data_IF_348049420762
#
_entry.id   IF_348049420762
#
_cell.length_a   1.000
_cell.length_b   1.000
_cell.length_c   1.000
_cell.angle_alpha   90.00
_cell.angle_beta   90.00
_cell.angle_gamma   90.00
#
_symmetry.space_group_name_H-M   'P 1'
#
loop_
_entity.id
_entity.type
_entity.pdbx_description
1 polymer ?
#
# COMPACT_ATOMS: atom_id res chain seq x y z
N UNK A 1 -32.55 -56.23 -44.51
CA UNK A 1 -31.86 -54.77 -43.40
C UNK A 1 -32.06 -55.72 -42.03
N UNK A 2 -30.41 -55.92 -41.50
CA UNK A 2 -31.02 -55.81 -40.04
C UNK A 2 -29.98 -54.61 -39.10
N UNK A 3 -30.55 -54.78 -37.97
CA UNK A 3 -29.74 -54.49 -36.72
C UNK A 3 -30.51 -54.80 -35.58
N UNK A 4 -30.24 -55.29 -34.56
CA UNK A 4 -30.97 -55.62 -32.85
C UNK A 4 -29.89 -54.51 -32.26
N UNK A 5 -30.47 -53.50 -31.38
CA UNK A 5 -29.49 -53.54 -30.14
C UNK A 5 -29.23 -54.45 -29.36
N UNK A 6 -28.38 -54.43 -28.57
CA UNK A 6 -27.99 -54.80 -27.04
C UNK A 6 -26.90 -53.58 -26.29
N UNK A 7 -27.07 -53.15 -24.87
CA UNK A 7 -26.28 -54.06 -23.84
C UNK A 7 -27.33 -53.46 -22.36
N UNK A 8 -26.76 -54.40 -21.65
CA UNK A 8 -27.14 -54.39 -19.49
C UNK A 8 -26.09 -54.16 -19.20
N UNK A 9 -26.91 -53.87 -18.02
CA UNK A 9 -26.54 -53.13 -16.47
C UNK A 9 -25.42 -53.05 -15.75
N UNK A 10 -25.01 -51.77 -15.06
CA UNK A 10 -24.10 -51.66 -14.31
C UNK A 10 -25.20 -52.19 -12.72
N UNK A 11 -24.21 -52.78 -11.76
CA UNK A 11 -24.17 -53.26 -10.43
C UNK A 11 -24.38 -52.00 -9.58
N UNK A 12 -25.23 -52.18 -8.26
CA UNK A 12 -24.62 -51.30 -6.89
C UNK A 12 -23.48 -52.03 -6.27
N UNK A 13 -23.32 -51.29 -5.30
CA UNK A 13 -23.21 -51.27 -3.83
C UNK A 13 -22.73 -50.43 -3.02
N UNK A 14 -23.43 -49.83 -2.02
CA UNK A 14 -23.00 -49.44 -0.21
C UNK A 14 -22.12 -48.17 -0.05
N UNK A 15 -22.24 -47.31 1.03
CA UNK A 15 -21.88 -45.90 1.05
C UNK A 15 -20.88 -46.24 1.84
N UNK A 16 -19.62 -45.38 1.47
CA UNK A 16 -18.66 -44.85 2.23
C UNK A 16 -18.86 -43.50 2.92
N UNK A 17 -18.44 -43.64 3.87
CA UNK A 17 -18.60 -42.50 4.98
C UNK A 17 -17.33 -41.04 4.63
N UNK A 18 -17.69 -40.05 5.20
CA UNK A 18 -16.90 -38.75 4.85
C UNK A 18 -15.85 -38.90 5.64
N UNK A 19 -14.57 -38.53 5.80
CA UNK A 19 -13.68 -38.45 6.45
C UNK A 19 -13.44 -36.88 6.25
N UNK A 20 -12.95 -36.02 7.05
CA UNK A 20 -13.31 -34.49 7.15
C UNK A 20 -11.71 -34.12 7.17
N UNK A 21 -11.35 -33.77 5.91
CA UNK A 21 -9.56 -32.69 6.37
C UNK A 21 -9.85 -31.41 6.89
N UNK A 22 -9.45 -31.48 7.85
CA UNK A 22 -9.14 -30.53 9.10
C UNK A 22 -8.34 -29.40 7.93
N UNK A 23 -8.22 -28.12 8.26
CA UNK A 23 -6.91 -27.05 8.08
C UNK A 23 -6.03 -27.75 6.85
N UNK A 24 -6.32 -27.12 6.17
CA UNK A 24 -5.00 -27.07 4.45
C UNK A 24 -4.73 -25.58 4.01
N UNK A 25 -4.44 -24.69 3.95
CA UNK A 25 -4.28 -23.29 3.16
C UNK A 25 -3.91 -23.88 1.92
N UNK A 26 -2.97 -24.73 1.50
CA UNK A 26 -3.03 -25.52 0.70
C UNK A 26 -4.20 -26.77 -0.15
N UNK A 27 -4.82 -26.64 -1.35
CA UNK A 27 -5.40 -28.03 -1.38
C UNK A 27 -4.97 -29.22 -1.45
N UNK A 28 -5.32 -30.04 -2.15
CA UNK A 28 -5.05 -31.69 -2.22
C UNK A 28 -3.84 -31.56 -3.22
N UNK A 29 -2.46 -32.41 -2.46
CA UNK A 29 -1.34 -32.64 -2.59
C UNK A 29 -0.62 -33.45 -3.66
N UNK A 30 -2.26 -34.63 -3.90
CA UNK A 30 -1.74 -36.07 -4.28
C UNK A 30 -1.45 -35.92 -5.72
N UNK A 31 -1.75 -34.64 -6.80
CA UNK A 31 -1.80 -34.65 -8.21
C UNK A 31 -0.17 -34.56 -8.46
N UNK A 32 0.18 -35.33 -9.37
CA UNK A 32 1.40 -35.40 -10.25
C UNK A 32 1.97 -34.45 -10.86
N UNK A 33 0.99 -33.51 -11.08
CA UNK A 33 1.43 -32.36 -11.54
C UNK A 33 2.18 -31.20 -10.91
N UNK A 34 2.81 -31.09 -9.94
CA UNK A 34 3.45 -30.40 -8.86
C UNK A 34 4.82 -30.72 -9.10
N UNK A 35 5.70 -29.83 -9.81
CA UNK A 35 6.97 -29.59 -10.25
C UNK A 35 7.89 -30.04 -8.87
N UNK A 36 9.02 -30.70 -8.23
CA UNK A 36 9.73 -31.01 -7.32
C UNK A 36 9.89 -29.99 -6.24
N UNK A 37 9.79 -28.85 -7.03
CA UNK A 37 10.29 -27.26 -6.40
C UNK A 37 9.05 -26.86 -5.72
N UNK A 38 8.06 -27.07 -6.40
CA UNK A 38 6.52 -26.22 -5.92
C UNK A 38 6.09 -27.04 -4.52
N UNK A 39 6.03 -27.98 -4.25
CA UNK A 39 6.13 -28.77 -2.93
C UNK A 39 6.28 -28.21 -2.05
N UNK A 40 7.08 -27.60 -2.19
CA UNK A 40 7.93 -26.53 -0.25
C UNK A 40 7.45 -25.11 -0.60
N UNK A 41 6.16 -24.81 -1.21
CA UNK A 41 5.74 -23.45 -1.21
C UNK A 41 4.88 -23.13 -0.28
N UNK A 42 5.16 -24.33 1.32
CA UNK A 42 4.70 -23.68 2.05
C UNK A 42 5.70 -22.23 2.91
N UNK A 43 4.44 -21.26 3.13
CA UNK A 43 5.01 -20.60 4.20
C UNK A 43 4.90 -22.06 5.12
N UNK A 44 6.23 -22.45 5.59
CA UNK A 44 5.94 -23.10 6.63
C UNK A 44 6.35 -22.58 7.86
N UNK A 45 4.74 -23.16 8.09
CA UNK A 45 4.21 -23.14 9.68
C UNK A 45 5.02 -23.54 10.39
N UNK A 46 5.82 -23.16 10.87
CA UNK A 46 7.61 -23.42 11.76
C UNK A 46 6.88 -24.82 12.21
N UNK A 47 7.54 -26.34 12.29
CA UNK A 47 7.20 -27.07 13.14
C UNK A 47 7.82 -26.55 14.73
N UNK A 48 6.74 -27.06 15.32
CA UNK A 48 7.24 -26.63 16.97
C UNK A 48 7.91 -26.20 17.89
N UNK A 49 8.95 -25.50 17.28
CA UNK A 49 10.39 -24.82 17.98
C UNK A 49 9.41 -24.37 19.07
N UNK A 50 10.40 -24.77 20.23
CA UNK A 50 9.47 -23.93 21.40
C UNK A 50 9.75 -22.26 21.57
N UNK A 51 10.60 -22.06 20.81
CA UNK A 51 11.41 -20.64 20.63
C UNK A 51 11.25 -19.88 19.75
N UNK A 52 11.24 -18.34 20.09
CA UNK A 52 10.84 -17.09 19.74
C UNK A 52 11.71 -17.55 17.85
N UNK A 53 10.63 -17.17 16.61
CA UNK A 53 11.26 -16.78 15.70
C UNK A 53 12.32 -15.30 15.44
N UNK A 54 13.23 -15.84 15.03
CA UNK A 54 14.12 -14.13 14.88
C UNK A 54 14.44 -14.06 13.26
N UNK A 55 13.75 -13.49 12.38
CA UNK A 55 13.85 -12.82 11.32
C UNK A 55 15.04 -11.98 10.72
N UNK A 56 15.92 -12.70 9.63
CA UNK A 56 17.05 -11.68 8.71
C UNK A 56 16.39 -11.09 8.35
N UNK A 57 16.44 -9.68 8.62
CA UNK A 57 16.51 -8.86 7.47
C UNK A 57 17.37 -8.27 6.52
N UNK A 58 18.88 -9.25 6.63
CA UNK A 58 19.45 -8.89 5.32
C UNK A 58 19.18 -9.55 4.64
N UNK A 59 18.98 -9.32 3.53
CA UNK A 59 19.04 -9.94 1.97
C UNK A 59 20.09 -8.98 0.95
N UNK A 60 20.54 -9.87 0.15
CA UNK A 60 21.02 -9.27 -1.27
C UNK A 60 20.28 -8.63 -2.15
N UNK A 61 18.91 -9.14 -2.55
CA UNK A 61 18.16 -8.15 -3.24
C UNK A 61 16.81 -8.30 -2.41
N UNK A 62 15.64 -7.50 -2.74
CA UNK A 62 14.38 -7.07 -1.88
C UNK A 62 14.37 -8.37 -1.73
N UNK A 63 13.87 -8.56 0.06
CA UNK A 63 12.53 -9.70 -0.26
C UNK A 63 11.27 -10.02 -0.67
N UNK A 64 11.20 -10.58 -1.43
CA UNK A 64 9.93 -11.84 -1.91
C UNK A 64 8.80 -11.40 -1.45
N UNK A 65 7.52 -11.32 -1.81
CA UNK A 65 6.86 -10.59 -2.06
C UNK A 65 5.77 -10.24 -2.91
N UNK A 66 4.20 -10.20 -2.96
CA UNK A 66 3.33 -9.92 -4.31
C UNK A 66 2.53 -8.86 -3.62
N UNK A 67 1.83 -8.36 -4.53
CA UNK A 67 0.91 -6.89 -4.25
C UNK A 67 -0.05 -7.39 -5.58
N UNK A 68 -1.72 -7.56 -5.86
CA UNK A 68 -2.44 -8.16 -6.38
C UNK A 68 -2.32 -6.89 -7.86
N UNK A 69 -2.81 -7.36 -8.68
CA UNK A 69 -2.59 -6.70 -9.86
C UNK A 69 -4.48 -5.99 -10.05
N UNK A 70 -4.91 -6.45 -8.97
CA UNK A 70 -7.04 -5.29 -9.07
C UNK A 70 -6.98 -5.30 -7.36
N UNK A 71 -7.31 -3.92 -6.93
CA UNK A 71 -7.76 -3.71 -5.72
C UNK A 71 -8.95 -3.37 -5.66
N UNK A 72 -9.45 -3.84 -4.54
CA UNK A 72 -11.03 -3.37 -4.49
C UNK A 72 -11.74 -1.97 -4.28
N UNK A 73 -12.43 -2.31 -5.58
CA UNK A 73 -12.43 -0.63 -6.45
C UNK A 73 -14.36 -0.21 -6.04
N UNK A 74 -15.29 -1.02 -4.92
CA UNK A 74 -15.97 -0.35 -4.66
C UNK A 74 -17.70 -0.59 -5.50
N UNK A 75 -18.29 -0.07 -5.53
CA UNK A 75 -19.61 0.03 -6.27
C UNK A 75 -20.47 1.06 -6.82
N UNK A 76 -21.19 1.37 -7.61
CA UNK A 76 -21.87 2.49 -8.13
C UNK A 76 -23.10 2.98 -7.26
N UNK A 77 -23.49 2.36 -5.72
CA UNK A 77 -24.06 2.37 -5.05
C UNK A 77 -23.25 2.14 -3.93
N UNK A 78 -22.87 2.94 -3.24
CA UNK A 78 -22.02 2.60 -1.65
C UNK A 78 -23.20 2.19 -1.11
N UNK A 79 -24.14 2.02 -0.08
CA UNK A 79 -24.85 1.52 0.39
C UNK A 79 -25.38 0.18 0.30
N UNK A 80 -25.13 -0.60 -0.63
CA UNK A 80 -25.29 -1.95 -1.43
C UNK A 80 -23.99 -2.83 -1.34
N UNK A 81 -22.89 -2.08 -1.52
CA UNK A 81 -21.53 -2.56 -1.48
C UNK A 81 -20.90 -4.01 -0.28
N UNK A 82 -20.82 -4.80 -0.76
CA UNK A 82 -20.68 -5.95 0.15
C UNK A 82 -18.92 -6.49 0.44
N UNK A 83 -18.26 -5.62 -0.28
CA UNK A 83 -16.47 -5.95 0.25
C UNK A 83 -16.54 -5.21 1.58
N UNK A 84 -15.16 -5.86 1.98
CA UNK A 84 -15.13 -5.94 3.35
C UNK A 84 -14.46 -4.53 3.84
N UNK A 85 -14.70 -3.76 4.84
CA UNK A 85 -14.16 -2.38 5.11
C UNK A 85 -12.72 -1.68 4.81
N UNK A 86 -12.20 -2.93 4.53
CA UNK A 86 -10.90 -3.19 4.34
C UNK A 86 -9.96 -4.26 3.48
N UNK A 87 -9.69 -4.19 3.15
CA UNK A 87 -8.96 -5.15 1.94
C UNK A 87 -7.60 -5.12 2.34
N UNK A 88 -7.43 -6.68 3.13
CA UNK A 88 -5.86 -6.46 3.07
C UNK A 88 -4.64 -7.74 2.62
N UNK A 89 -3.80 -7.06 2.26
CA UNK A 89 -2.75 -7.93 1.41
C UNK A 89 -1.74 -8.24 1.89
N UNK A 90 -1.23 -9.57 2.10
CA UNK A 90 -0.21 -9.99 2.99
C UNK A 90 0.76 -9.84 2.28
N UNK A 91 1.90 -8.93 2.12
CA UNK A 91 2.99 -8.97 0.42
C UNK A 91 3.86 -9.86 1.11
N UNK A 92 4.23 -9.98 2.33
CA UNK A 92 5.16 -11.24 2.52
C UNK A 92 4.80 -11.51 4.17
N UNK A 93 5.56 -12.52 5.01
CA UNK A 93 5.63 -12.91 6.45
C UNK A 93 5.59 -11.32 7.16
N UNK A 94 5.71 -10.61 6.78
CA UNK A 94 6.27 -9.56 7.96
C UNK A 94 5.56 -7.73 7.51
N UNK A 95 5.15 -7.51 6.65
CA UNK A 95 4.78 -6.83 5.65
C UNK A 95 2.74 -6.74 5.05
N UNK A 96 2.40 -6.25 5.56
CA UNK A 96 0.86 -5.54 5.09
C UNK A 96 0.50 -4.38 4.58
N UNK A 97 -0.20 -4.52 3.21
CA UNK A 97 -0.55 -3.50 2.90
C UNK A 97 -2.35 -3.33 2.77
N UNK A 98 -2.77 -2.34 3.81
CA UNK A 98 -3.89 -2.26 3.57
C UNK A 98 -4.78 -1.19 2.39
N UNK A 99 -5.95 -1.04 2.09
CA UNK A 99 -6.85 -0.47 1.63
C UNK A 99 -8.24 0.09 2.34
N UNK A 100 -8.53 1.18 2.44
CA UNK A 100 -9.88 1.44 2.55
C UNK A 100 -10.73 1.68 1.19
N UNK A 101 -11.86 0.81 1.99
CA UNK A 101 -12.72 0.79 1.21
C UNK A 101 -13.37 2.06 0.14
N UNK A 102 -13.48 1.99 -1.12
CA UNK A 102 -13.88 3.02 -1.57
C UNK A 102 -14.77 3.77 -1.70
N UNK A 103 -16.35 2.68 -1.10
CA UNK A 103 -17.43 2.75 -0.66
C UNK A 103 -17.89 3.81 1.04
N UNK A 104 -16.48 3.60 1.40
CA UNK A 104 -15.91 4.10 3.26
C UNK A 104 -15.92 5.62 2.84
N UNK A 105 -14.88 5.41 1.80
CA UNK A 105 -13.91 6.86 1.57
C UNK A 105 -13.68 6.77 0.16
N UNK A 106 -14.15 7.18 -0.79
CA UNK A 106 -13.94 8.12 -2.12
C UNK A 106 -12.16 8.22 -2.16
N UNK A 107 -11.17 8.22 -1.56
CA UNK A 107 -9.90 8.42 -1.70
C UNK A 107 -9.04 7.01 -1.54
N UNK A 108 -10.31 5.95 -0.85
CA UNK A 108 -9.66 4.87 -0.43
C UNK A 108 -8.03 4.83 -0.34
N UNK A 109 -7.88 4.99 0.75
CA UNK A 109 -6.48 5.29 1.21
C UNK A 109 -5.57 4.07 1.45
N UNK A 110 -4.40 3.51 1.42
CA UNK A 110 -3.39 2.55 1.63
C UNK A 110 -2.86 2.90 3.03
N UNK A 111 -2.98 1.61 3.72
CA UNK A 111 -2.22 2.03 4.94
C UNK A 111 -0.46 1.11 4.85
N UNK A 112 0.26 0.89 5.41
CA UNK A 112 0.77 -0.28 5.31
C UNK A 112 2.08 -0.83 6.83
N UNK A 113 1.58 -1.94 6.91
CA UNK A 113 2.01 -2.53 8.15
C UNK A 113 3.32 -3.64 8.39
N UNK A 114 4.13 -2.71 8.68
CA UNK A 114 5.59 -3.44 8.79
C UNK A 114 6.01 -4.23 10.52
N UNK A 115 6.55 -5.70 10.23
CA UNK A 115 7.13 -5.83 11.91
C UNK A 115 8.56 -6.03 11.16
N UNK A 116 9.17 -6.14 12.48
CA UNK A 116 10.48 -6.41 13.05
C UNK A 116 10.78 -7.39 13.92
N UNK A 117 11.87 -7.52 14.47
CA UNK A 117 12.12 -8.26 15.93
C UNK A 117 11.74 -7.95 16.72
N UNK A 118 11.86 -6.65 16.75
CA UNK A 118 11.51 -5.92 18.46
C UNK A 118 10.55 -4.65 18.34
N UNK A 119 9.45 -4.70 17.37
CA UNK A 119 8.61 -3.42 16.74
C UNK A 119 8.00 -3.49 15.17
N UNK A 120 6.49 -3.12 15.60
CA UNK A 120 6.15 -2.92 14.44
C UNK A 120 5.67 -1.69 14.19
N UNK A 121 5.35 -0.76 12.74
CA UNK A 121 5.44 0.21 11.99
C UNK A 121 4.37 0.45 11.63
N UNK A 122 3.25 0.93 11.94
CA UNK A 122 1.77 1.32 10.88
C UNK A 122 2.62 2.48 10.37
N UNK A 123 1.99 3.14 8.85
CA UNK A 123 1.97 3.80 7.93
C UNK A 123 1.07 4.16 7.39
N UNK A 124 0.54 5.49 8.14
CA UNK A 124 -0.67 5.89 7.75
C UNK A 124 -2.07 5.73 8.77
N UNK A 125 -2.84 6.05 8.55
CA UNK A 125 -4.01 5.26 8.97
C UNK A 125 -5.60 5.63 8.59
N UNK A 126 -5.56 6.13 6.78
CA UNK A 126 -6.73 5.87 6.28
C UNK A 126 -7.29 7.46 6.58
N UNK A 127 -8.39 7.32 5.87
CA UNK A 127 -9.59 8.72 5.81
C UNK A 127 -10.15 8.68 6.80
N UNK A 128 -10.99 7.81 7.71
CA UNK A 128 -11.97 7.61 8.42
C UNK A 128 -11.66 6.96 9.99
N UNK A 129 -12.23 8.25 11.02
CA UNK A 129 -12.17 7.74 12.23
C UNK A 129 -12.89 6.85 13.02
N UNK A 130 -14.13 6.78 12.54
CA UNK A 130 -14.85 5.97 12.80
C UNK A 130 -14.75 4.36 12.97
N UNK A 131 -14.48 4.04 13.65
CA UNK A 131 -14.21 2.05 13.56
C UNK A 131 -15.33 1.31 13.52
N UNK A 132 -16.88 2.31 13.16
CA UNK A 132 -18.01 0.94 12.97
C UNK A 132 -17.98 1.18 11.20
N UNK A 133 -17.32 1.87 10.99
CA UNK A 133 -16.94 2.13 9.06
C UNK A 133 -15.82 1.94 8.66
N UNK A 134 -14.69 2.18 9.56
CA UNK A 134 -13.08 1.49 9.05
C UNK A 134 -12.22 1.81 10.33
N UNK A 135 -12.57 -0.13 10.73
CA UNK A 135 -12.36 -1.06 11.86
C UNK A 135 -11.13 -1.12 11.77
N UNK A 136 -10.02 0.07 11.50
CA UNK A 136 -8.74 0.16 11.09
C UNK A 136 -7.98 -0.72 12.60
N UNK A 137 -7.89 -0.59 13.66
CA UNK A 137 -7.38 -0.78 14.88
C UNK A 137 -7.85 -2.19 15.12
N UNK A 138 -8.85 -2.71 15.12
CA UNK A 138 -9.54 -3.77 15.48
C UNK A 138 -8.85 -4.79 14.04
N UNK A 139 -8.50 -4.50 12.73
CA UNK A 139 -7.80 -5.03 12.27
C UNK A 139 -6.56 -5.17 12.19
N UNK A 140 -5.61 -4.45 12.56
CA UNK A 140 -4.61 -4.56 12.96
C UNK A 140 -3.89 -5.21 14.44
N UNK A 141 -5.09 -4.92 15.03
CA UNK A 141 -4.71 -5.93 16.40
C UNK A 141 -4.97 -7.74 15.97
N UNK A 142 -5.97 -7.79 15.43
CA UNK A 142 -5.91 -8.79 14.45
C UNK A 142 -5.32 -9.25 13.74
N UNK A 143 -4.08 -8.51 12.85
CA UNK A 143 -3.04 -8.92 12.00
C UNK A 143 -1.58 -9.11 13.09
N UNK A 144 -1.67 -8.22 13.93
CA UNK A 144 -0.37 -8.69 15.03
C UNK A 144 -0.71 -9.69 15.74
N UNK A 145 -1.65 -10.13 16.42
CA UNK A 145 -1.82 -11.30 17.02
C UNK A 145 -1.41 -12.29 16.43
N UNK A 146 -1.99 -12.79 14.99
CA UNK A 146 -1.77 -13.76 13.84
C UNK A 146 -0.42 -13.78 14.18
N UNK A 147 0.32 -12.69 13.82
CA UNK A 147 1.74 -12.70 13.69
C UNK A 147 2.22 -12.78 14.74
N UNK A 148 2.13 -12.46 16.05
CA UNK A 148 2.49 -13.13 16.63
C UNK A 148 3.02 -14.07 17.55
N UNK A 149 1.52 -15.19 16.96
CA UNK A 149 1.16 -16.57 17.37
C UNK A 149 2.31 -17.40 16.22
N UNK A 150 2.44 -16.92 15.20
CA UNK A 150 3.68 -17.12 14.41
C UNK A 150 4.76 -17.17 14.39
N UNK A 151 5.48 -16.51 15.01
CA UNK A 151 6.73 -15.61 15.64
C UNK A 151 6.74 -15.91 17.03
N UNK A 152 5.61 -16.40 17.63
CA UNK A 152 5.70 -16.28 19.42
C UNK A 152 6.52 -15.16 20.09
N UNK A 153 6.10 -14.15 18.90
CA UNK A 153 6.90 -12.86 19.87
C UNK A 153 5.71 -11.89 19.73
N UNK A 154 5.84 -11.13 21.04
CA UNK A 154 4.67 -9.65 21.03
C UNK A 154 6.06 -8.36 21.02
N UNK A 155 5.46 -7.59 19.97
CA UNK A 155 6.12 -6.29 19.77
C UNK A 155 5.34 -4.86 19.90
N UNK A 156 6.00 -4.12 20.12
CA UNK A 156 5.12 -2.63 20.16
C UNK A 156 5.09 -1.92 19.21
N UNK A 157 3.76 -0.96 18.96
CA UNK A 157 3.37 -0.57 17.58
C UNK A 157 3.59 1.03 17.68
N UNK A 158 4.34 1.31 16.48
CA UNK A 158 4.65 2.39 16.10
C UNK A 158 3.94 3.25 15.55
N UNK A 159 3.07 4.58 15.63
CA UNK A 159 2.15 4.83 14.18
C UNK A 159 2.68 6.04 13.80
N UNK A 160 3.57 6.03 12.45
CA UNK A 160 3.82 7.22 11.57
C UNK A 160 2.89 7.75 10.93
N UNK A 161 2.97 8.95 10.07
CA UNK A 161 2.41 9.57 9.22
C UNK A 161 3.25 10.30 8.07
N UNK A 162 3.02 10.08 6.73
CA UNK A 162 3.28 10.51 5.61
C UNK A 162 3.41 11.97 5.79
N UNK A 163 2.66 12.24 5.99
CA UNK A 163 1.97 13.56 6.56
C UNK A 163 1.11 14.05 7.62
N UNK A 164 1.24 15.08 8.59
CA UNK A 164 0.32 15.20 9.54
C UNK A 164 -0.49 16.41 9.03
N UNK A 165 -0.47 16.61 7.67
CA UNK A 165 -1.34 17.93 7.31
C UNK A 165 -2.62 17.16 6.29
N UNK A 166 -2.19 15.82 6.26
CA UNK A 166 -3.09 15.42 5.53
C UNK A 166 -4.10 14.09 6.35
N UNK A 167 -5.40 14.75 6.31
CA UNK A 167 -6.63 14.66 6.88
C UNK A 167 -7.35 13.29 5.78
N UNK A 168 -6.62 13.18 4.50
CA UNK A 168 -7.24 11.90 3.56
C UNK A 168 -5.98 10.46 3.94
N UNK A 169 -5.17 10.94 4.78
CA UNK A 169 -4.53 9.85 5.84
C UNK A 169 -4.45 9.67 7.00
N UNK A 170 -4.66 10.40 7.94
CA UNK A 170 -4.03 9.66 9.24
C UNK A 170 -5.73 10.18 10.27
N UNK A 171 -6.36 10.11 9.55
CA UNK A 171 -8.02 10.40 10.46
C UNK A 171 -8.35 8.85 11.48
N UNK A 172 -7.82 7.50 10.88
CA UNK A 172 -7.75 6.19 11.56
C UNK A 172 -6.90 6.10 12.82
N UNK A 173 -6.28 7.48 13.17
CA UNK A 173 -5.24 7.48 14.20
C UNK A 173 -5.70 7.78 15.73
N UNK A 174 -7.01 8.19 15.77
CA UNK A 174 -8.16 8.33 16.87
C UNK A 174 -7.95 6.87 17.70
N UNK A 175 -8.11 5.91 16.09
CA UNK A 175 -8.69 4.62 17.40
C UNK A 175 -7.68 4.25 18.09
N UNK A 176 -6.25 4.54 17.26
CA UNK A 176 -4.91 4.13 18.49
C UNK A 176 -5.10 4.23 19.90
N UNK A 177 -5.64 5.31 20.04
CA UNK A 177 -5.41 6.44 21.64
C UNK A 177 -5.81 5.52 22.60
N UNK A 178 -5.00 5.21 23.84
CA UNK A 178 -5.38 4.43 24.62
C UNK A 178 -4.55 2.63 24.01
N UNK A 179 -4.26 2.78 23.31
CA UNK A 179 -4.25 1.55 22.82
C UNK A 179 -2.70 1.02 23.73
N UNK A 180 -2.36 -0.18 24.35
CA UNK A 180 -1.33 -0.15 24.94
C UNK A 180 -0.11 -0.37 24.34
N UNK A 181 1.03 -0.09 24.91
CA UNK A 181 2.45 -0.28 23.97
C UNK A 181 2.37 -0.16 22.70
N UNK A 182 1.50 1.66 22.28
CA UNK A 182 1.71 2.27 20.98
C UNK A 182 2.29 3.61 21.05
N UNK A 183 3.40 3.60 20.28
CA UNK A 183 3.45 5.01 20.67
C UNK A 183 2.79 5.74 18.68
N UNK A 184 2.14 6.87 19.08
CA UNK A 184 1.34 7.71 18.07
C UNK A 184 2.83 9.02 18.09
N UNK A 185 3.35 8.99 16.39
CA UNK A 185 3.80 10.13 16.36
C UNK A 185 3.28 11.08 16.06
N UNK A 186 3.80 12.83 16.94
CA UNK A 186 3.20 13.48 16.97
C UNK A 186 2.75 14.21 15.42
N UNK A 187 1.40 14.68 15.26
CA UNK A 187 1.76 15.44 13.88
C UNK A 187 1.78 16.77 14.09
N UNK A 188 1.80 17.90 14.57
CA UNK A 188 2.50 19.44 14.29
C UNK A 188 3.92 18.97 13.87
N UNK A 189 4.31 19.63 13.07
CA UNK A 189 5.37 19.84 12.42
C UNK A 189 6.59 19.87 13.23
N UNK A 190 6.38 20.77 13.88
CA UNK A 190 7.80 20.92 15.06
C UNK A 190 7.77 19.70 16.01
N UNK A 191 6.76 19.30 16.57
CA UNK A 191 6.61 17.95 17.32
C UNK A 191 7.45 17.00 16.90
N UNK A 192 6.89 16.54 15.77
CA UNK A 192 7.35 15.58 14.55
C UNK A 192 8.53 15.68 14.18
N UNK A 193 9.51 16.89 14.18
CA UNK A 193 11.36 17.25 13.63
C UNK A 193 11.42 17.14 15.11
N UNK A 194 11.21 17.18 15.89
CA UNK A 194 11.62 16.93 17.27
C UNK A 194 11.81 15.28 17.68
N UNK A 195 10.94 14.44 17.51
CA UNK A 195 10.79 13.31 17.89
C UNK A 195 11.59 12.87 16.99
N UNK A 196 11.73 13.14 15.14
CA UNK A 196 12.90 12.29 14.80
C UNK A 196 14.20 13.07 14.91
N UNK A 197 13.83 14.39 15.99
CA UNK A 197 15.63 14.65 16.01
C UNK A 197 16.15 15.43 14.74
N UNK A 198 15.01 15.63 13.84
CA UNK A 198 15.42 16.88 12.56
C UNK A 198 15.11 18.32 12.50
N UNK A 199 15.19 18.64 13.99
CA UNK A 199 14.44 20.33 13.96
C UNK A 199 15.71 20.98 13.69
N UNK A 200 17.43 20.50 13.53
CA UNK A 200 18.57 21.31 13.48
C UNK A 200 19.00 21.32 11.78
N UNK A 201 18.55 20.11 11.26
CA UNK A 201 18.79 20.22 9.53
C UNK A 201 17.22 19.58 8.75
N UNK A 202 16.57 20.05 8.94
CA UNK A 202 15.46 20.00 8.41
C UNK A 202 15.52 20.35 7.08
N UNK A 203 14.96 19.98 5.83
CA UNK A 203 15.05 18.61 5.27
C UNK A 203 15.80 17.93 5.18
N UNK A 204 16.84 18.43 5.42
CA UNK A 204 18.55 17.88 4.64
C UNK A 204 18.91 16.71 4.84
N UNK A 205 18.87 16.45 6.44
CA UNK A 205 18.69 15.03 7.28
C UNK A 205 17.67 14.44 7.54
N UNK A 206 18.28 12.63 7.29
CA UNK A 206 17.40 11.75 7.62
C UNK A 206 16.78 11.12 8.65
N UNK A 207 16.56 10.59 9.07
CA UNK A 207 15.95 9.49 10.48
C UNK A 207 16.04 8.15 10.15
N UNK A 208 15.85 7.66 11.22
CA UNK A 208 15.78 5.82 11.05
C UNK A 208 15.09 5.38 12.43
N UNK A 209 13.93 4.41 11.65
CA UNK A 209 12.83 3.66 12.91
C UNK A 209 13.57 2.22 12.69
N UNK A 210 14.43 1.73 14.09
CA UNK A 210 14.93 0.60 14.04
C UNK A 210 13.73 -0.64 14.46
N UNK A 211 13.03 -1.35 13.77
CA UNK A 211 12.05 -2.53 14.64
C UNK A 211 12.51 -3.87 15.06
N UNK A 212 13.70 -3.89 15.18
CA UNK A 212 14.99 -4.97 15.72
C UNK A 212 15.22 -5.47 14.64
N UNK A 213 16.65 -4.99 13.59
CA UNK A 213 17.53 -5.26 12.49
C UNK A 213 16.44 -5.13 11.36
N UNK A 214 15.46 -4.86 11.05
CA UNK A 214 14.84 -4.39 10.17
C UNK A 214 14.77 -2.80 10.51
N UNK A 215 15.41 -1.93 9.74
CA UNK A 215 16.18 -0.28 9.66
C UNK A 215 14.41 0.14 8.60
N UNK A 216 13.87 1.11 8.60
CA UNK A 216 12.95 1.74 7.89
C UNK A 216 13.69 3.01 8.18
N UNK A 217 14.71 3.98 6.80
CA UNK A 217 14.77 5.04 6.76
C UNK A 217 13.70 5.98 6.53
N UNK A 218 13.72 7.10 7.15
CA UNK A 218 12.58 8.53 7.39
C UNK A 218 13.37 9.73 6.48
N UNK A 219 12.48 9.98 5.55
CA UNK A 219 13.47 11.00 4.50
C UNK A 219 12.44 12.18 4.43
N UNK A 220 12.76 12.98 4.89
CA UNK A 220 12.05 14.70 4.62
C UNK A 220 11.60 14.98 3.36
N UNK A 221 10.26 15.00 2.70
CA UNK A 221 10.11 15.02 2.21
C UNK A 221 9.13 16.03 1.92
N UNK A 222 9.24 17.65 1.88
CA UNK A 222 8.36 18.45 1.99
C UNK A 222 8.16 19.15 0.59
N UNK A 223 6.73 19.73 0.88
CA UNK A 223 6.85 20.08 -0.65
C UNK A 223 4.94 19.98 -1.52
N UNK A 224 4.31 19.02 -1.20
CA UNK A 224 3.09 18.50 -1.28
C UNK A 224 2.31 18.73 0.04
N UNK A 225 2.89 18.76 0.97
CA UNK A 225 2.38 18.91 2.39
C UNK A 225 3.98 19.66 2.98
N UNK A 226 3.67 20.26 4.12
CA UNK A 226 4.84 20.85 4.40
C UNK A 226 5.40 20.27 5.32
N UNK A 227 5.48 19.28 5.98
CA UNK A 227 5.23 18.13 7.37
C UNK A 227 5.64 16.89 6.48
N UNK A 228 5.99 16.78 4.87
CA UNK A 228 5.52 15.37 4.17
C UNK A 228 6.90 14.56 4.64
N UNK A 229 6.95 13.22 4.65
CA UNK A 229 7.63 12.58 4.83
C UNK A 229 7.72 11.07 4.19
N UNK A 230 8.72 10.38 3.75
CA UNK A 230 8.85 9.04 3.06
C UNK A 230 9.34 8.22 3.70
N UNK A 231 9.31 6.87 3.64
CA UNK A 231 9.62 5.95 4.34
C UNK A 231 10.36 4.96 3.02
N UNK A 232 11.32 4.49 3.65
CA UNK A 232 12.21 3.58 2.85
C UNK A 232 12.13 2.29 3.60
N UNK A 233 11.86 0.66 3.07
CA UNK A 233 12.62 -0.37 3.85
C UNK A 233 13.25 -0.98 3.14
N UNK A 234 14.64 -0.89 3.64
CA UNK A 234 15.67 -1.98 3.04
C UNK A 234 15.46 -2.97 3.26
N UNK A 235 14.74 -3.67 3.38
CA UNK A 235 14.24 -5.33 3.70
C UNK A 235 13.40 -5.36 2.52
N UNK A 236 12.56 -4.76 2.20
CA UNK A 236 11.55 -5.03 1.06
C UNK A 236 11.83 -4.20 -0.22
N UNK A 237 12.94 -3.05 0.06
CA UNK A 237 13.21 -2.06 -0.96
C UNK A 237 11.75 -1.44 -1.60
N UNK A 238 11.07 -0.82 -0.87
CA UNK A 238 9.86 -0.18 -0.89
C UNK A 238 9.66 0.87 -0.21
N UNK A 239 9.25 2.19 -1.24
CA UNK A 239 9.62 3.44 -1.19
C UNK A 239 7.96 4.07 -0.89
N UNK A 240 7.60 4.01 0.62
CA UNK A 240 6.41 4.47 0.91
C UNK A 240 6.35 6.02 0.48
N UNK A 241 5.68 6.47 -0.11
CA UNK A 241 5.69 8.47 -0.83
C UNK A 241 4.19 8.85 -0.57
N UNK A 242 3.19 7.93 0.47
CA UNK A 242 2.24 8.96 0.93
C UNK A 242 1.77 9.58 -0.20
N UNK A 243 1.22 10.96 -0.18
CA UNK A 243 0.85 12.47 -1.41
C UNK A 243 1.79 12.66 -2.04
N UNK A 244 3.17 12.52 -1.35
CA UNK A 244 4.63 13.15 -2.35
C UNK A 244 4.32 12.82 -4.14
N UNK A 245 4.22 11.41 -4.16
CA UNK A 245 3.77 10.83 -5.37
C UNK A 245 3.19 9.88 -5.19
N UNK A 246 1.85 9.57 -5.99
CA UNK A 246 0.71 8.46 -6.25
C UNK A 246 0.45 8.73 -7.44
N UNK A 247 -0.22 7.20 -8.08
CA UNK A 247 -0.82 7.86 -9.38
C UNK A 247 -2.27 8.11 -9.25
N UNK A 248 -2.36 9.61 -9.00
CA UNK A 248 -3.39 10.41 -9.26
C UNK A 248 -3.07 11.52 -8.31
N UNK A 249 -4.06 12.99 -8.42
CA UNK A 249 -3.89 14.18 -8.31
C UNK A 249 -3.07 14.85 -7.42
N UNK A 250 -1.87 15.65 -7.77
CA UNK A 250 -0.65 15.84 -6.77
C UNK A 250 -1.29 17.03 -6.61
N UNK A 251 -1.31 17.38 -5.38
CA UNK A 251 -1.39 18.53 -4.73
C UNK A 251 -0.55 19.63 -4.41
N UNK A 252 0.48 20.25 -5.45
CA UNK A 252 1.59 21.22 -4.29
C UNK A 252 1.27 22.35 -3.81
N UNK A 253 1.78 21.79 -2.76
CA UNK A 253 1.90 23.13 -1.52
C UNK A 253 2.72 24.11 -1.74
N UNK A 254 3.94 23.76 -2.05
CA UNK A 254 5.43 24.27 -1.85
C UNK A 254 6.12 24.13 -3.30
N UNK A 255 5.92 24.30 -4.30
CA UNK A 255 7.08 23.90 -5.15
C UNK A 255 8.02 23.74 -5.49
N UNK A 256 9.08 24.54 -4.97
CA UNK A 256 10.45 24.40 -5.03
C UNK A 256 10.84 23.49 -3.81
N UNK A 257 10.33 23.41 -2.78
CA UNK A 257 10.52 22.40 -1.95
C UNK A 257 10.10 20.71 -2.43
N UNK A 258 8.80 21.24 -3.00
CA UNK A 258 8.44 19.70 -3.94
C UNK A 258 9.39 18.87 -4.97
N UNK A 259 9.71 20.10 -6.07
CA UNK A 259 11.45 19.95 -6.53
C UNK A 259 12.58 19.87 -5.87
N UNK A 260 12.61 19.89 -4.88
CA UNK A 260 14.05 19.37 -4.06
C UNK A 260 13.70 18.33 -3.28
N UNK A 261 12.43 17.82 -3.03
CA UNK A 261 12.58 16.60 -2.18
C UNK A 261 12.27 15.43 -3.55
N UNK A 262 12.06 15.89 -4.88
CA UNK A 262 12.22 14.81 -5.67
C UNK A 262 13.39 14.75 -6.29
N UNK A 263 14.01 15.49 -6.31
CA UNK A 263 15.61 15.62 -6.70
C UNK A 263 16.58 14.98 -5.71
N UNK A 264 15.63 14.86 -4.07
CA UNK A 264 16.80 14.16 -3.34
C UNK A 264 16.31 13.02 -3.59
N UNK A 265 14.80 12.52 -3.80
CA UNK A 265 14.79 10.79 -3.80
C UNK A 265 15.36 10.40 -5.24
N UNK A 266 15.43 10.87 -6.34
CA UNK A 266 16.12 10.78 -7.62
C UNK A 266 17.67 10.70 -7.53
N UNK A 267 18.45 11.34 -6.16
CA UNK A 267 19.77 11.06 -5.41
C UNK A 267 19.61 9.51 -4.92
N UNK A 268 18.82 9.66 -4.42
CA UNK A 268 18.58 8.62 -3.14
C UNK A 268 18.86 7.16 -3.64
N UNK A 269 17.66 7.44 -4.82
CA UNK A 269 17.63 5.75 -5.70
C UNK A 269 18.99 5.59 -6.32
N UNK A 270 19.86 6.16 -6.45
CA UNK A 270 20.99 6.08 -7.19
C UNK A 270 22.04 5.17 -6.07
N UNK A 271 22.08 5.24 -4.88
CA UNK A 271 22.69 4.42 -3.76
C UNK A 271 21.48 4.03 -3.47
N UNK A 272 20.84 3.09 -3.31
CA UNK A 272 19.64 2.25 -2.92
C UNK A 272 19.05 1.60 -3.62
N UNK A 273 18.78 0.21 -3.80
CA UNK A 273 17.99 -0.26 -4.48
C UNK A 273 16.55 0.25 -4.16
N UNK A 274 15.28 0.81 -5.37
CA UNK A 274 13.93 0.82 -5.19
C UNK A 274 13.46 0.06 -5.64
N UNK A 275 12.65 -1.30 -5.17
CA UNK A 275 11.76 -1.81 -6.30
C UNK A 275 10.24 -1.45 -6.36
N UNK A 276 9.18 -0.62 -5.42
CA UNK A 276 8.37 -0.01 -6.08
C UNK A 276 8.20 1.22 -5.11
N UNK A 277 7.63 2.13 -5.94
CA UNK A 277 6.98 3.38 -4.74
C UNK A 277 5.79 2.79 -4.79
N UNK A 278 5.05 3.49 -3.67
CA UNK A 278 3.14 2.46 -2.96
C UNK A 278 3.33 4.46 -2.29
N UNK A 279 2.56 4.96 -3.03
CA UNK A 279 1.72 6.19 -2.54
C UNK A 279 0.73 6.05 -1.33
N UNK A 280 -0.15 7.28 -1.64
CA UNK A 280 -1.49 6.50 -0.36
C UNK A 280 -2.31 6.61 -1.09
N UNK A 281 -2.50 7.00 -2.28
CA UNK A 281 -3.56 6.25 -2.90
C UNK A 281 -4.11 5.95 -4.27
N UNK A 282 -5.03 5.71 -4.72
CA UNK A 282 -5.09 5.54 -6.60
C UNK A 282 -6.15 6.20 -6.85
N UNK A 283 -6.14 7.39 -7.88
CA UNK A 283 -6.93 8.46 -8.25
C UNK A 283 -6.93 8.32 -10.01
N UNK A 284 -5.82 7.75 -10.41
CA UNK A 284 -5.50 7.30 -12.10
C UNK A 284 -6.22 6.06 -12.35
N UNK A 285 -7.00 6.14 -13.79
CA UNK A 285 -7.21 5.25 -14.30
C UNK A 285 -5.83 4.36 -14.91
N UNK A 286 -6.21 2.72 -15.45
CA UNK A 286 -5.18 2.01 -16.20
C UNK A 286 -4.96 2.84 -17.38
N UNK A 287 -6.22 3.91 -17.75
CA UNK A 287 -5.57 4.77 -19.19
C UNK A 287 -4.66 6.01 -18.97
N UNK A 288 -3.57 5.92 -19.94
CA UNK A 288 -2.89 6.96 -19.70
C UNK A 288 -3.00 8.04 -19.47
N UNK A 289 -3.35 9.40 -18.51
CA UNK A 289 -3.63 10.74 -18.61
C UNK A 289 -5.00 11.16 -17.90
N UNK A 290 -6.07 9.72 -17.45
CA UNK A 290 -6.86 9.88 -17.54
C UNK A 290 -6.96 9.64 -15.88
N UNK A 291 -7.40 10.41 -15.04
CA UNK A 291 -8.22 9.81 -13.81
C UNK A 291 -9.82 9.89 -13.61
N UNK A 292 -9.40 9.00 -12.23
CA UNK A 292 -10.89 8.47 -11.76
C UNK A 292 -11.81 9.98 -11.13
N UNK A 293 -13.03 9.92 -11.54
CA UNK A 293 -13.77 11.24 -10.89
C UNK A 293 -13.69 11.06 -9.39
N UNK A 294 -13.69 12.40 -9.30
CA UNK A 294 -13.26 12.96 -7.65
C UNK A 294 -14.92 12.34 -6.95
N UNK A 295 -14.51 12.33 -5.77
CA UNK A 295 -15.63 11.15 -5.28
C UNK A 295 -16.47 10.01 -5.76
N UNK A 296 -15.94 8.85 -7.15
CA UNK A 296 -16.49 8.24 -7.34
C UNK A 296 -16.04 7.01 -5.98
N UNK A 297 -17.49 6.35 -5.99
CA UNK A 297 -17.33 5.13 -4.82
C UNK A 297 -16.93 3.88 -5.95
N UNK A 298 -16.80 3.92 -7.64
CA UNK A 298 -16.45 2.55 -8.11
C UNK A 298 -15.55 3.31 -8.82
N UNK A 299 -14.50 2.37 -8.73
CA UNK A 299 -12.84 2.78 -9.40
C UNK A 299 -12.90 1.33 -10.36
N UNK A 300 -13.85 0.78 -11.05
CA UNK A 300 -13.19 -0.79 -11.78
C UNK A 300 -11.55 -0.86 -12.65
N UNK A 301 -11.47 0.62 -13.56
CA UNK A 301 -10.28 0.76 -14.10
C UNK A 301 -9.19 1.52 -13.92
N UNK A 302 -9.09 0.83 -12.34
CA UNK A 302 -8.13 2.41 -11.38
C UNK A 302 -7.08 1.92 -12.10
N UNK A 303 -5.63 2.38 -11.90
CA UNK A 303 -4.02 2.20 -11.65
C UNK A 303 -3.98 1.47 -10.89
N UNK A 304 -2.51 0.60 -11.22
CA UNK A 304 -2.51 -0.38 -10.49
C UNK A 304 -1.28 0.36 -9.21
N UNK A 305 -1.33 0.34 -7.86
CA UNK A 305 -0.40 0.98 -6.81
C UNK A 305 0.77 0.72 -6.96
N UNK A 306 1.56 0.04 -7.25
CA UNK A 306 3.24 -0.10 -8.33
C UNK A 306 3.34 1.12 -9.00
N UNK A 307 4.36 1.69 -8.09
CA UNK A 307 5.18 2.79 -9.26
C UNK A 307 6.58 2.32 -9.54
N UNK A 308 7.02 2.28 -10.66
CA UNK A 308 8.28 1.86 -11.35
C UNK A 308 9.67 3.51 -10.57
N UNK A 309 11.04 2.94 -10.22
CA UNK A 309 11.57 3.62 -9.79
C UNK A 309 11.85 5.33 -10.94
N UNK A 310 11.16 4.50 -12.35
CA UNK A 310 11.95 5.59 -12.82
C UNK A 310 11.10 6.73 -13.12
N UNK A 311 9.53 6.31 -12.77
CA UNK A 311 8.48 7.49 -12.61
C UNK A 311 9.12 8.89 -11.54
N UNK A 312 9.76 8.65 -10.59
CA UNK A 312 10.91 9.48 -9.89
C UNK A 312 11.41 10.98 -11.19
N UNK A 313 12.30 10.17 -12.00
CA UNK A 313 12.75 11.53 -12.86
C UNK A 313 11.33 12.13 -13.67
N UNK A 314 10.29 11.22 -14.30
CA UNK A 314 9.16 12.19 -14.73
C UNK A 314 8.76 13.12 -13.70
N UNK A 315 8.60 12.73 -13.00
CA UNK A 315 7.86 13.81 -11.60
C UNK A 315 9.03 14.80 -11.53
N UNK A 316 10.90 14.92 -11.57
CA UNK A 316 11.37 16.13 -11.67
C UNK A 316 11.34 16.69 -12.53
N UNK A 317 11.01 15.90 -13.69
CA UNK A 317 11.07 16.88 -15.00
C UNK A 317 10.00 17.38 -15.19
N UNK A 318 8.61 16.97 -14.47
CA UNK A 318 7.20 17.66 -15.23
C UNK A 318 7.43 18.63 -13.90
N UNK A 319 7.83 18.73 -12.62
CA UNK A 319 7.63 19.41 -11.52
C UNK A 319 8.74 20.71 -12.17
N UNK A 320 9.86 20.54 -12.82
CA UNK A 320 10.72 21.87 -13.22
C UNK A 320 9.94 22.34 -14.65
N UNK A 321 8.76 21.69 -15.10
CA UNK A 321 7.78 22.35 -15.88
C UNK A 321 6.73 23.85 -15.06
N UNK A 322 6.44 22.90 -13.79
CA UNK A 322 5.38 23.49 -13.50
C UNK A 322 5.68 25.01 -12.36
N UNK A 323 7.33 24.34 -11.76
CA UNK A 323 7.34 25.45 -10.73
C UNK A 323 7.72 27.18 -11.23
N UNK A 324 6.55 27.61 -10.27
CA UNK A 324 6.55 29.32 -10.83
C UNK A 324 5.30 29.31 -11.46
N UNK A 325 4.85 28.39 -11.91
CA UNK A 325 3.30 28.51 -12.27
C UNK A 325 2.13 28.01 -12.20
N UNK A 326 0.76 28.62 -12.70
CA UNK A 326 -0.48 27.85 -11.41
C UNK A 326 -1.17 27.00 -13.00
N UNK A 327 -0.70 25.92 -12.95
CA UNK A 327 -0.96 24.78 -13.56
C UNK A 327 -1.50 23.54 -13.16
N UNK A 328 -2.17 22.55 -14.06
CA UNK A 328 -2.85 21.52 -14.07
C UNK A 328 -2.02 20.88 -14.93
N UNK A 329 -0.97 19.94 -14.59
CA UNK A 329 -0.34 19.59 -15.70
C UNK A 329 -0.41 18.07 -16.09
N UNK A 330 -1.11 17.23 -16.73
CA UNK A 330 -1.43 15.98 -16.89
C UNK A 330 -0.14 15.26 -17.18
N UNK A 331 0.06 13.82 -16.64
CA UNK A 331 1.14 12.90 -17.29
C UNK A 331 0.55 11.51 -17.29
N UNK A 332 1.09 10.33 -17.92
CA UNK A 332 0.49 8.95 -18.07
C UNK A 332 -0.03 8.89 -16.59
N UNK A 333 1.17 9.23 -15.28
CA UNK A 333 0.39 8.04 -14.27
C UNK A 333 -0.04 9.03 -13.16
N UNK A 334 0.49 10.49 -13.11
CA UNK A 334 -0.09 11.54 -11.84
C UNK A 334 -0.57 12.44 -12.80
N UNK A 335 -1.20 13.81 -12.07
CA UNK A 335 -1.64 15.17 -12.54
C UNK A 335 -0.95 16.04 -11.65
N UNK A 336 0.16 16.69 -11.45
CA UNK A 336 0.41 17.60 -10.83
C UNK A 336 -0.55 18.92 -10.81
N UNK A 337 -0.56 19.21 -9.85
CA UNK A 337 -1.77 20.55 -8.93
C UNK A 337 -1.10 20.99 -8.33
N UNK A 338 -0.19 22.85 -9.50
CA UNK A 338 0.29 23.73 -8.98
C UNK A 338 -0.43 25.01 -8.45
N UNK A 339 -0.46 25.27 -7.35
CA UNK A 339 -1.13 26.40 -7.46
C UNK A 339 -2.45 26.95 -8.20
N UNK A 340 -3.32 25.64 -8.06
CA UNK A 340 -4.65 25.51 -8.46
C UNK A 340 -5.70 24.61 -7.83
N UNK A 341 -6.58 25.20 -8.13
CA UNK A 341 -8.01 24.45 -7.52
C UNK A 341 -7.10 22.74 -7.45
N UNK A 342 -8.02 21.61 -6.49
CA UNK A 342 -7.90 20.42 -7.33
C UNK A 342 -9.07 20.37 -7.86
N UNK A 343 -9.99 21.08 -8.23
CA UNK A 343 -11.20 20.75 -9.19
C UNK A 343 -10.83 21.48 -10.82
N UNK A 344 -9.56 21.46 -10.52
CA UNK A 344 -9.05 22.54 -11.96
C UNK A 344 -9.49 21.71 -12.95
N UNK A 345 -10.19 22.56 -13.66
CA UNK A 345 -10.52 22.24 -14.97
C UNK A 345 -10.11 22.44 -16.17
N UNK A 346 -8.82 23.27 -16.10
CA UNK A 346 -8.10 23.71 -17.67
C UNK A 346 -7.24 22.87 -17.16
N UNK A 347 -6.65 21.70 -17.59
CA UNK A 347 -5.62 20.52 -17.55
C UNK A 347 -4.98 20.51 -18.94
N UNK A 348 -3.62 21.11 -18.89
CA UNK A 348 -2.62 20.95 -19.88
C UNK A 348 -2.36 19.02 -19.76
N UNK A 349 -2.86 18.74 -20.95
CA UNK A 349 -2.29 17.68 -21.98
C UNK A 349 -1.35 17.62 -22.86
N UNK A 350 0.17 17.44 -22.43
CA UNK A 350 1.54 17.67 -23.07
C UNK A 350 1.32 16.53 -24.32
N UNK A 351 2.15 17.28 -25.64
CA UNK A 351 2.73 16.63 -26.14
C UNK A 351 3.23 15.14 -26.02
N UNK A 352 3.47 14.07 -26.32
CA UNK A 352 3.48 12.81 -26.04
C UNK A 352 2.70 11.88 -24.69
N UNK A 353 1.44 12.31 -24.36
CA UNK A 353 0.87 11.61 -23.91
C UNK A 353 -0.28 11.42 -24.40
N UNK A 354 -0.61 9.50 -24.55
CA UNK A 354 -1.98 9.64 -25.24
C UNK A 354 -3.10 9.97 -24.79
N UNK A 355 -3.46 10.89 -25.64
CA UNK A 355 -5.21 11.41 -25.62
C UNK A 355 -6.54 10.46 -25.94
N UNK A 356 -6.85 9.08 -25.21
CA UNK A 356 -6.66 8.24 -25.46
C UNK A 356 -8.71 8.38 -24.73
N UNK A 357 -9.38 8.46 -25.53
CA UNK A 357 -11.47 7.88 -24.74
C UNK A 357 -11.02 6.86 -24.18
N UNK A 358 -11.35 7.19 -22.86
CA UNK A 358 -11.44 5.80 -21.65
C UNK A 358 -13.15 5.49 -21.84
N UNK A 359 -12.74 4.31 -21.56
CA UNK A 359 -14.00 3.07 -22.38
C UNK A 359 -14.82 3.24 -20.71
N UNK A 360 -15.77 4.04 -21.48
CA UNK A 360 -17.14 4.66 -20.75
C UNK A 360 -16.76 5.22 -19.35
N UNK A 361 -17.22 6.71 -19.13
CA UNK A 361 -17.32 7.17 -17.86
C UNK A 361 -18.47 6.57 -16.86
N UNK A 362 -18.51 5.59 -15.87
CA UNK A 362 -19.41 4.85 -15.16
C UNK A 362 -21.09 5.01 -15.72
#
# INVERSE_FOLDING_TARGET
MLFFDPQSPQQQTSPVATPTPTQSGNGNLAPPDNPPGDRNTDSCVPRPGQTEVVHNYRNAGPAPGTLPFRWMYGSRVAAINRDPRIQLVQYNEDTCVLRQNVCVHWAAPFTYLLFGNKGALLIDTGATADAAHYPLRATVDAIMLRWSQMTRKKVPLTVVFTSGEDIAQNQGAAQFAGRPETMLVPRPLQAMKDFYRLSSNWPESGAKVDLGDRVIDVIPTPGAHKDGLTFYDSYTHLLFTGDLLFPGRINISHDRDYLASLERLQRWKQTHNVKWLLGGHIGMQFVPGKDCPRFATHKPYERVLQMEPALLDDAVASTREVVGKKLALIRPDFILLNGVSPDEKAQLFPPGVPNIAAPYPF
#
